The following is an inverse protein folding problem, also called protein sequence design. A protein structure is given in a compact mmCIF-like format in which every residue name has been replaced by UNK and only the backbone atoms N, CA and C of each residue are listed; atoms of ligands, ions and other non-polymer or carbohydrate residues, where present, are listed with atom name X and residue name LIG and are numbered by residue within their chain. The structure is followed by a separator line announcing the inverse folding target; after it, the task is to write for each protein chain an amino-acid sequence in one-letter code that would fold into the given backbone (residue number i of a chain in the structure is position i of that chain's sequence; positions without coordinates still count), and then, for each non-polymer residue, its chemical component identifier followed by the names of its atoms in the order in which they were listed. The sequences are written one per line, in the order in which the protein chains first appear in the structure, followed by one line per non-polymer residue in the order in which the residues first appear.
data_IF_565756039881
#
_entry.id   IF_565756039881
#
_cell.length_a   1.000
_cell.length_b   1.000
_cell.length_c   1.000
_cell.angle_alpha   90.00
_cell.angle_beta   90.00
_cell.angle_gamma   90.00
#
_symmetry.space_group_name_H-M   'P 1'
#
loop_
_entity.id
_entity.type
_entity.pdbx_description
1 polymer ?
#
# COMPACT_ATOMS: atom_id res chain seq x y z
N UNK A 1 -17.39 -17.84 2.76
CA UNK A 1 -16.73 -17.76 3.42
C UNK A 1 -14.79 -17.34 2.61
N UNK A 2 -14.94 -18.54 2.04
CA UNK A 2 -13.66 -18.31 0.97
C UNK A 2 -13.66 -17.07 0.03
N UNK A 3 -14.75 -16.77 -0.37
CA UNK A 3 -14.71 -15.70 -1.39
C UNK A 3 -14.46 -14.36 -0.99
N UNK A 4 -14.50 -14.38 0.53
CA UNK A 4 -14.36 -12.73 1.57
C UNK A 4 -13.03 -13.16 1.56
N UNK A 5 -12.40 -14.17 2.05
CA UNK A 5 -10.75 -14.17 2.22
C UNK A 5 -9.98 -13.66 1.01
N UNK A 6 -10.56 -14.18 -0.22
CA UNK A 6 -10.37 -13.63 -1.49
C UNK A 6 -10.38 -11.98 -1.76
N UNK A 7 -11.30 -11.98 -1.41
CA UNK A 7 -11.28 -10.39 -2.07
C UNK A 7 -10.35 -9.35 -1.19
N UNK A 8 -10.53 -9.84 0.26
CA UNK A 8 -9.62 -9.32 1.02
C UNK A 8 -7.88 -9.03 0.64
N UNK A 9 -7.51 -10.44 -0.06
CA UNK A 9 -6.40 -10.28 -0.21
C UNK A 9 -5.70 -9.78 -1.23
N UNK A 10 -6.85 -9.88 -2.15
CA UNK A 10 -7.10 -9.01 -3.51
C UNK A 10 -7.01 -7.16 -3.35
N UNK A 11 -7.64 -6.77 -2.24
CA UNK A 11 -7.49 -5.32 -1.66
C UNK A 11 -6.27 -4.92 -1.29
N UNK A 12 -5.85 -6.08 -0.22
CA UNK A 12 -4.32 -5.77 0.18
C UNK A 12 -3.27 -5.50 -0.73
N UNK A 13 -3.40 -6.87 -1.63
CA UNK A 13 -2.38 -6.68 -3.03
C UNK A 13 -2.53 -5.39 -3.88
N UNK A 14 -3.30 -4.79 -3.78
CA UNK A 14 -3.65 -3.71 -5.19
C UNK A 14 -3.04 -2.68 -3.96
N UNK A 15 -3.51 -2.36 -3.04
CA UNK A 15 -2.88 -1.19 -1.94
C UNK A 15 -1.74 -1.18 -1.67
N UNK A 16 -0.85 -1.93 -1.38
CA UNK A 16 0.47 -2.39 -1.76
C UNK A 16 0.99 -1.69 -3.11
N UNK A 17 0.52 -2.32 -4.10
CA UNK A 17 1.40 -2.07 -5.37
C UNK A 17 0.98 -0.47 -5.63
N UNK A 18 -0.67 0.30 -4.96
CA UNK A 18 -0.36 1.82 -5.30
C UNK A 18 0.82 2.57 -4.45
N UNK A 19 0.56 1.84 -3.14
CA UNK A 19 1.75 2.68 -2.12
C UNK A 19 3.08 2.16 -2.82
N UNK A 20 3.50 1.51 -3.28
CA UNK A 20 5.13 1.50 -3.97
C UNK A 20 5.01 2.18 -4.84
N UNK A 21 4.02 2.49 -5.31
CA UNK A 21 4.07 3.43 -6.82
C UNK A 21 4.66 4.80 -6.65
N UNK A 22 3.42 5.12 -5.18
CA UNK A 22 3.51 6.31 -4.50
C UNK A 22 5.33 6.99 -4.74
N UNK A 23 5.80 5.67 -4.17
CA UNK A 23 7.69 6.07 -3.50
C UNK A 23 8.81 6.35 -5.14
N UNK A 24 7.86 5.49 -5.88
CA UNK A 24 8.55 4.64 -7.05
C UNK A 24 9.17 6.34 -8.32
N UNK A 25 8.99 7.08 -7.80
CA UNK A 25 8.96 8.00 -9.10
C UNK A 25 9.20 9.58 -8.36
N UNK A 26 9.45 9.78 -7.38
CA UNK A 26 9.17 11.16 -6.56
C UNK A 26 10.52 10.98 -5.83
N UNK A 27 11.34 12.58 -5.97
CA UNK A 27 12.63 12.61 -5.32
C UNK A 27 11.67 12.76 -3.73
N UNK A 28 12.17 11.17 -2.64
CA UNK A 28 11.74 10.94 -1.48
C UNK A 28 12.47 12.13 -0.83
N UNK A 29 12.09 12.93 0.27
CA UNK A 29 12.73 13.66 0.61
C UNK A 29 14.40 13.53 1.34
N UNK A 30 15.37 14.30 1.20
CA UNK A 30 16.49 13.80 1.71
C UNK A 30 16.87 13.79 3.48
N UNK A 31 16.11 14.07 4.48
CA UNK A 31 16.12 13.82 5.86
C UNK A 31 14.84 12.75 5.84
N UNK A 32 14.83 11.97 5.33
CA UNK A 32 14.54 10.63 5.93
C UNK A 32 16.12 9.76 6.12
N UNK A 33 16.40 9.68 6.95
CA UNK A 33 17.88 9.82 7.57
C UNK A 33 18.60 8.43 7.79
N UNK A 34 17.80 7.37 7.01
CA UNK A 34 18.44 5.87 6.54
C UNK A 34 17.61 5.71 5.31
N UNK A 35 18.71 5.99 4.06
CA UNK A 35 18.10 5.25 2.75
C UNK A 35 17.99 4.06 2.59
N UNK A 36 19.00 3.00 3.37
CA UNK A 36 18.74 1.59 3.66
C UNK A 36 17.49 1.54 4.07
N UNK A 37 16.58 2.11 5.10
CA UNK A 37 15.65 1.72 5.43
C UNK A 37 13.86 2.04 4.60
N UNK A 38 14.56 2.82 4.02
CA UNK A 38 13.47 3.42 2.58
C UNK A 38 13.05 1.87 1.35
N UNK A 39 15.07 2.07 1.16
CA UNK A 39 15.26 0.97 0.28
C UNK A 39 14.60 -0.76 0.50
N UNK A 40 14.72 -0.49 1.81
CA UNK A 40 14.39 -2.39 2.62
C UNK A 40 12.58 -2.03 2.52
N UNK A 41 11.97 -0.95 2.82
CA UNK A 41 10.38 -0.88 3.14
C UNK A 41 10.21 -1.13 0.76
N UNK A 42 10.53 -0.22 0.18
CA UNK A 42 10.27 -0.38 -1.08
C UNK A 42 10.42 -2.18 -1.42
N UNK A 43 12.12 -2.88 -1.40
CA UNK A 43 12.40 -3.90 -1.06
C UNK A 43 11.01 -4.60 -0.79
N UNK A 44 10.44 -4.44 0.72
CA UNK A 44 9.47 -5.71 0.94
C UNK A 44 7.81 -5.25 -0.37
N UNK A 45 7.61 -3.80 -0.35
CA UNK A 45 6.86 -3.33 -0.79
C UNK A 45 6.93 -4.66 -2.44
N UNK A 46 7.85 -4.21 -3.24
CA UNK A 46 7.98 -4.81 -4.33
C UNK A 46 7.81 -6.35 -4.33
N UNK A 47 8.36 -7.11 -3.11
CA UNK A 47 8.66 -8.44 -3.18
C UNK A 47 7.22 -8.70 -3.03
N UNK A 48 5.97 -7.92 -2.15
CA UNK A 48 4.82 -8.48 -1.93
C UNK A 48 3.98 -8.16 -2.67
N UNK A 49 4.50 -7.48 -4.24
CA UNK A 49 3.56 -7.13 -5.40
C UNK A 49 3.87 -7.80 -6.41
N UNK A 50 5.05 -7.39 -6.86
CA UNK A 50 5.58 -8.04 -8.38
C UNK A 50 6.06 -9.24 -8.37
N UNK A 51 6.82 -9.64 -7.02
CA UNK A 51 7.14 -11.24 -7.11
C UNK A 51 6.18 -12.04 -6.61
N UNK A 52 4.71 -12.12 -5.84
CA UNK A 52 3.61 -12.60 -5.54
C UNK A 52 3.15 -12.28 -6.87
N UNK A 53 2.89 -11.74 -7.52
CA UNK A 53 1.63 -11.35 -8.16
C UNK A 53 0.96 -12.74 -9.16
N UNK A 54 1.47 -14.16 -9.31
CA UNK A 54 1.08 -15.07 -9.23
C UNK A 54 0.05 -15.52 -8.96
N UNK A 55 -0.02 -14.97 -7.51
CA UNK A 55 -1.25 -15.67 -6.26
C UNK A 55 -2.29 -14.59 -5.98
N UNK A 56 -2.10 -13.41 -7.08
CA UNK A 56 -3.01 -12.36 -7.29
C UNK A 56 -4.31 -13.20 -7.99
N UNK A 57 -3.49 -13.48 -9.20
CA UNK A 57 -4.35 -14.14 -10.29
C UNK A 57 -5.57 -15.30 -9.72
N UNK A 58 -5.22 -15.84 -8.72
CA UNK A 58 -6.39 -16.71 -8.05
C UNK A 58 -7.44 -16.20 -7.33
N UNK A 59 -7.33 -14.87 -7.29
CA UNK A 59 -8.68 -14.19 -6.88
C UNK A 59 -9.50 -13.23 -7.73
N UNK A 60 -10.89 -13.06 -7.44
CA UNK A 60 -11.65 -12.14 -8.95
C UNK A 60 -11.07 -11.03 -8.31
N UNK A 61 -11.11 -10.28 -9.46
CA UNK A 61 -11.32 -8.36 -9.29
C UNK A 61 -12.44 -7.90 -8.62
N UNK A 62 -12.32 -7.03 -7.76
CA UNK A 62 -13.44 -5.96 -7.03
C UNK A 62 -12.93 -5.01 -7.58
N UNK A 63 -13.25 -4.90 -9.29
CA UNK A 63 -13.22 -3.36 -9.95
C UNK A 63 -13.56 -2.15 -9.61
N UNK A 64 -14.70 -2.11 -8.69
CA UNK A 64 -14.81 -0.94 -7.59
C UNK A 64 -14.05 -0.68 -6.78
N UNK A 65 -13.55 -1.46 -5.98
CA UNK A 65 -12.78 -1.59 -4.76
C UNK A 65 -11.15 -0.28 -5.54
N UNK A 66 -10.76 -1.39 -6.56
CA UNK A 66 -9.29 -1.01 -6.90
C UNK A 66 -9.37 0.31 -7.63
N UNK A 67 -10.59 0.62 -7.97
CA UNK A 67 -10.66 2.05 -8.21
C UNK A 67 -10.71 2.86 -7.54
N UNK A 68 -11.37 2.53 -6.65
CA UNK A 68 -11.71 4.11 -5.56
C UNK A 68 -9.95 3.56 -4.86
N UNK A 69 -9.29 2.59 -4.69
CA UNK A 69 -7.83 2.68 -3.98
C UNK A 69 -7.04 3.54 -5.07
N UNK A 70 -7.21 3.59 -6.28
CA UNK A 70 -6.18 3.93 -7.09
C UNK A 70 -6.77 5.74 -7.07
N UNK A 71 -7.60 5.78 -7.00
CA UNK A 71 -8.04 7.44 -7.05
C UNK A 71 -8.04 7.92 -5.38
N UNK A 72 -7.86 7.07 -4.29
CA UNK A 72 -7.16 7.58 -3.11
C UNK A 72 -5.51 7.96 -3.42
N UNK A 73 -5.05 6.84 -3.84
CA UNK A 73 -3.54 7.44 -4.25
C UNK A 73 -3.34 8.72 -5.04
N UNK A 74 -3.96 8.57 -6.06
CA UNK A 74 -3.85 9.52 -7.03
C UNK A 74 -3.61 10.76 -6.35
N UNK A 75 -5.30 10.91 -5.16
CA UNK A 75 -5.02 12.10 -4.42
C UNK A 75 -3.49 12.73 -3.65
N UNK A 76 -3.33 11.54 -3.13
CA UNK A 76 -1.76 12.01 -2.50
C UNK A 76 -1.13 11.97 -3.36
N UNK A 77 -0.76 11.65 -4.14
CA UNK A 77 0.13 12.30 -5.45
C UNK A 77 0.25 13.50 -5.53
N UNK A 78 -1.29 14.17 -6.18
CA UNK A 78 -1.71 15.66 -6.60
C UNK A 78 -1.55 16.17 -5.10
N UNK A 79 -1.27 16.06 -3.74
CA UNK A 79 -1.19 16.67 -3.05
C UNK A 79 0.52 17.09 -2.60
N UNK A 80 1.41 15.99 -2.80
CA UNK A 80 2.79 16.08 -3.12
C UNK A 80 2.75 17.60 -4.23
N UNK A 81 2.37 17.08 -5.50
CA UNK A 81 2.58 17.94 -6.85
C UNK A 81 2.51 19.48 -5.75
N UNK A 82 1.31 19.79 -5.59
CA UNK A 82 0.91 20.76 -4.95
C UNK A 82 1.12 21.30 -3.65
N UNK A 83 2.50 20.85 -3.43
CA UNK A 83 3.16 21.17 -2.13
C UNK A 83 4.36 21.18 -2.57
N UNK A 84 4.65 21.10 -3.80
CA UNK A 84 6.24 21.07 -4.90
C UNK A 84 6.90 20.26 -3.94
N UNK A 85 6.61 19.18 -3.87
CA UNK A 85 7.17 17.61 -2.88
C UNK A 85 8.18 18.19 -1.63
N UNK A 86 7.51 19.11 -0.96
CA UNK A 86 7.99 20.15 0.57
C UNK A 86 7.99 18.47 1.40
N UNK A 87 9.38 18.47 2.40
CA UNK A 87 9.57 17.79 3.13
C UNK A 87 7.86 17.63 4.30
N UNK A 88 7.01 18.48 4.79
CA UNK A 88 6.47 18.16 5.40
C UNK A 88 4.71 17.76 4.56
N UNK A 89 4.49 17.51 3.15
CA UNK A 89 3.86 17.05 2.67
C UNK A 89 4.31 15.31 2.60
N UNK A 90 5.13 15.04 2.58
CA UNK A 90 6.19 13.82 2.49
C UNK A 90 5.65 13.18 3.61
N UNK A 91 5.58 14.11 4.81
CA UNK A 91 5.36 13.15 6.04
C UNK A 91 4.10 13.00 6.48
N UNK A 92 3.08 14.08 5.81
CA UNK A 92 1.64 13.91 5.70
C UNK A 92 1.47 12.46 4.87
N UNK A 93 1.87 12.20 3.97
CA UNK A 93 2.13 11.11 2.80
C UNK A 93 2.48 9.53 3.59
N UNK A 94 3.44 9.72 4.60
CA UNK A 94 4.38 8.86 5.44
C UNK A 94 3.13 8.56 6.42
N UNK A 95 2.71 9.14 6.99
CA UNK A 95 1.23 8.79 8.48
C UNK A 95 0.39 8.16 7.64
N UNK A 96 -0.89 8.76 6.60
CA UNK A 96 -1.08 7.81 5.40
C UNK A 96 -1.48 6.69 5.16
N UNK A 97 -0.03 6.40 4.71
CA UNK A 97 0.54 5.25 4.23
C UNK A 97 0.80 3.98 4.99
N UNK A 98 1.54 4.76 6.85
CA UNK A 98 1.46 4.03 8.18
C UNK A 98 -0.04 3.33 8.78
N UNK A 99 -1.22 4.86 8.28
CA UNK A 99 -2.38 4.00 8.75
C UNK A 99 -2.86 2.84 8.27
N UNK A 100 -2.29 3.01 6.75
CA UNK A 100 -3.09 1.92 5.99
C UNK A 100 -2.49 0.77 6.43
N UNK A 101 -1.02 0.54 6.61
CA UNK A 101 -0.22 -0.59 6.86
C UNK A 101 -0.88 -1.06 8.04
N UNK A 102 -1.02 -0.17 9.30
CA UNK A 102 -2.04 -0.40 10.43
C UNK A 102 -2.85 -1.47 9.91
N UNK A 103 -3.77 -0.44 9.06
CA UNK A 103 -5.39 -1.16 9.13
C UNK A 103 -5.01 -2.54 8.65
N UNK A 104 -4.27 -2.63 7.62
CA UNK A 104 -4.11 -3.97 7.18
C UNK A 104 -3.53 -5.02 7.89
N UNK A 105 -2.60 -4.96 8.71
CA UNK A 105 -1.84 -5.79 9.90
C UNK A 105 -3.15 -6.42 10.74
N UNK A 106 -3.80 -5.60 11.25
CA UNK A 106 -5.18 -5.83 12.14
C UNK A 106 -6.17 -6.56 11.34
N UNK A 107 -6.74 -6.07 10.06
CA UNK A 107 -7.59 -7.06 9.65
C UNK A 107 -6.81 -8.41 9.41
N UNK A 108 -5.60 -8.55 8.93
CA UNK A 108 -4.98 -10.03 8.70
C UNK A 108 -5.18 -10.80 10.05
N UNK A 109 -4.60 -10.22 11.21
CA UNK A 109 -4.29 -10.42 12.24
C UNK A 109 -6.30 -10.76 13.32
N UNK A 110 -6.62 -10.29 12.96
CA UNK A 110 -8.38 -10.35 13.10
C UNK A 110 -8.86 -11.62 12.17
N UNK A 111 -8.72 -11.85 10.79
CA UNK A 111 -8.70 -12.81 10.37
C UNK A 111 -8.22 -14.53 10.22
N UNK A 112 -6.83 -14.38 11.35
CA UNK A 112 -6.36 -15.42 11.43
C UNK A 112 -6.79 -16.27 12.67
N UNK A 113 -6.83 -14.92 13.86
CA UNK A 113 -7.86 -15.87 14.80
C UNK A 113 -9.08 -16.38 14.62
N UNK A 114 -10.42 -15.76 13.60
CA UNK A 114 -11.45 -15.90 13.54
C UNK A 114 -11.50 -17.44 12.61
N UNK A 115 -10.48 -17.98 12.15
CA UNK A 115 -10.15 -18.97 11.47
C UNK A 115 -9.76 -20.44 11.94
N UNK A 116 -9.28 -20.21 13.86
CA UNK A 116 -8.69 -21.08 14.41
C UNK A 116 -9.48 -21.47 15.70
N UNK A 117 -10.90 -20.51 15.75
CA UNK A 117 -11.60 -20.32 17.12
C UNK A 117 -13.05 -21.27 16.20
#
# INVERSE_FOLDING_TARGET
MAEWAGAIKQSIYVTLKHMYSVFDNDEVPEQWSVQEKFEDFQNILYRQTEENECKHFCFPSQFQRETALRVYFEKLRTILKEKDFQYCAWEFVRDEVQHILLFILKTDFDGWFSRRG
#
